data_IF_042468041007
#
_entry.id   IF_042468041007
#
_cell.length_a   1.000
_cell.length_b   1.000
_cell.length_c   1.000
_cell.angle_alpha   90.00
_cell.angle_beta   90.00
_cell.angle_gamma   90.00
#
_symmetry.space_group_name_H-M   'P 1'
#
loop_
_entity.id
_entity.type
_entity.pdbx_description
1 polymer ?
#
# COMPACT_ATOMS: atom_id res chain seq x y z
N UNK A 1 -4.91 -28.41 -27.15
CA UNK A 1 -5.59 -27.63 -27.75
C UNK A 1 -7.37 -28.21 -26.98
N UNK A 2 -7.32 -27.19 -26.11
CA UNK A 2 -8.66 -27.21 -25.21
C UNK A 2 -9.35 -26.05 -24.70
N UNK A 3 -10.21 -26.25 -25.62
CA UNK A 3 -11.09 -25.33 -25.48
C UNK A 3 -11.48 -24.54 -23.94
N UNK A 4 -11.02 -22.90 -23.81
CA UNK A 4 -10.82 -22.03 -22.39
C UNK A 4 -12.67 -21.20 -22.85
N UNK A 5 -13.22 -21.50 -23.93
CA UNK A 5 -14.42 -20.59 -24.02
C UNK A 5 -15.60 -20.44 -23.03
N UNK A 6 -15.19 -21.53 -21.87
CA UNK A 6 -16.62 -21.72 -20.98
C UNK A 6 -16.21 -20.84 -19.69
N UNK A 7 -14.82 -20.97 -19.24
CA UNK A 7 -15.17 -20.20 -17.49
C UNK A 7 -15.27 -18.73 -17.60
N UNK A 8 -15.78 -18.03 -18.79
CA UNK A 8 -15.88 -16.63 -18.86
C UNK A 8 -17.38 -16.30 -19.91
N UNK A 9 -18.47 -16.81 -19.27
CA UNK A 9 -19.61 -16.07 -20.02
C UNK A 9 -19.36 -14.60 -20.08
N UNK A 10 -18.80 -13.26 -20.50
CA UNK A 10 -19.60 -12.03 -20.64
C UNK A 10 -20.81 -12.39 -20.28
N UNK A 11 -21.60 -12.23 -18.76
CA UNK A 11 -22.77 -10.74 -19.33
C UNK A 11 -22.87 -10.27 -19.71
N UNK A 12 -23.97 -10.09 -21.40
CA UNK A 12 -23.80 -8.87 -22.26
C UNK A 12 -24.38 -7.77 -21.95
N UNK A 13 -24.47 -7.79 -20.81
CA UNK A 13 -25.58 -6.44 -20.41
C UNK A 13 -24.71 -5.86 -18.96
N UNK A 14 -24.04 -5.24 -18.81
CA UNK A 14 -23.54 -3.78 -18.50
C UNK A 14 -22.09 -3.45 -19.25
N UNK A 15 -22.27 -2.18 -19.57
CA UNK A 15 -21.04 -1.67 -20.02
C UNK A 15 -20.00 -0.89 -18.78
N UNK A 16 -20.26 -1.54 -17.09
CA UNK A 16 -19.71 -0.74 -16.13
C UNK A 16 -18.39 -1.88 -16.25
N UNK A 17 -17.14 -1.13 -16.14
CA UNK A 17 -15.91 -2.13 -16.39
C UNK A 17 -15.63 -2.12 -14.70
N UNK A 18 -16.41 -3.14 -14.05
CA UNK A 18 -15.61 -3.80 -12.87
C UNK A 18 -15.20 -5.27 -13.82
N UNK A 19 -14.09 -5.54 -13.21
CA UNK A 19 -13.81 -7.18 -13.56
C UNK A 19 -13.32 -8.12 -12.38
N UNK A 20 -13.81 -7.84 -11.24
CA UNK A 20 -13.63 -8.60 -10.05
C UNK A 20 -13.29 -10.11 -10.11
N UNK A 21 -11.78 -10.18 -10.30
CA UNK A 21 -11.36 -11.85 -10.65
C UNK A 21 -11.83 -12.80 -9.40
N UNK A 22 -12.28 -13.21 -8.70
CA UNK A 22 -12.61 -14.09 -7.20
C UNK A 22 -11.43 -15.03 -7.82
N UNK A 23 -10.90 -15.58 -7.19
CA UNK A 23 -9.99 -16.90 -6.79
C UNK A 23 -9.89 -17.63 -5.72
N UNK A 24 -10.55 -18.57 -5.76
CA UNK A 24 -10.40 -19.78 -4.66
C UNK A 24 -8.85 -20.13 -4.28
N UNK A 25 -8.89 -20.68 -2.81
CA UNK A 25 -7.78 -20.99 -2.59
C UNK A 25 -6.79 -22.02 -3.54
N UNK A 26 -7.68 -22.57 -4.21
CA UNK A 26 -7.23 -23.92 -5.07
C UNK A 26 -6.66 -23.65 -6.80
N UNK A 27 -6.97 -21.86 -6.65
CA UNK A 27 -6.51 -21.05 -8.10
C UNK A 27 -4.63 -20.93 -7.90
N UNK A 28 -4.23 -21.33 -9.30
CA UNK A 28 -2.89 -22.00 -9.47
C UNK A 28 -2.47 -20.30 -9.85
N UNK A 29 -1.36 -19.75 -9.21
CA UNK A 29 -0.88 -18.85 -9.65
C UNK A 29 -0.76 -18.52 -11.17
N UNK A 30 -0.55 -19.50 -12.30
CA UNK A 30 -0.67 -19.26 -13.02
C UNK A 30 -2.09 -19.05 -14.20
N UNK A 31 -3.06 -18.82 -13.51
CA UNK A 31 -4.84 -18.44 -13.96
C UNK A 31 -4.47 -17.20 -13.37
N UNK A 32 -4.03 -16.78 -12.34
CA UNK A 32 -4.18 -15.45 -11.90
C UNK A 32 -3.38 -14.42 -12.90
N UNK A 33 -1.90 -15.00 -13.37
CA UNK A 33 -0.86 -14.40 -14.41
C UNK A 33 -1.99 -13.92 -15.58
N UNK A 34 -2.21 -15.63 -16.11
CA UNK A 34 -3.73 -15.36 -17.41
C UNK A 34 -4.38 -13.69 -17.59
N UNK A 35 -5.17 -13.68 -16.01
CA UNK A 35 -6.06 -12.68 -16.24
C UNK A 35 -5.06 -11.66 -16.10
N UNK A 36 -4.00 -11.11 -15.13
CA UNK A 36 -4.06 -10.06 -15.69
C UNK A 36 -2.71 -9.86 -16.86
N UNK A 37 -2.50 -10.49 -17.38
CA UNK A 37 -1.58 -10.65 -18.87
C UNK A 37 -3.34 -10.31 -19.97
N UNK A 38 -4.22 -10.88 -20.13
CA UNK A 38 -5.19 -10.67 -20.29
C UNK A 38 -6.19 -9.46 -20.06
N UNK A 39 -6.09 -8.96 -18.73
CA UNK A 39 -6.54 -7.69 -18.62
C UNK A 39 -5.43 -6.56 -19.40
N UNK A 40 -4.56 -6.64 -19.07
CA UNK A 40 -3.27 -5.63 -19.27
C UNK A 40 -3.11 -5.72 -20.84
N UNK A 41 -3.62 -6.69 -21.80
CA UNK A 41 -3.82 -6.72 -23.21
C UNK A 41 -4.60 -6.19 -23.89
N UNK A 42 -5.84 -6.66 -23.65
CA UNK A 42 -7.35 -5.58 -23.62
C UNK A 42 -7.20 -4.50 -23.40
N UNK A 43 -6.38 -3.59 -23.03
CA UNK A 43 -6.41 -2.26 -22.96
C UNK A 43 -5.30 -1.25 -23.04
N UNK A 44 -4.16 -2.49 -23.83
CA UNK A 44 -2.95 -1.54 -23.80
C UNK A 44 -2.03 -1.02 -22.69
N UNK A 45 -2.14 -2.46 -22.27
CA UNK A 45 -0.99 -2.31 -20.71
C UNK A 45 -1.04 -1.09 -19.43
N UNK A 46 -0.78 -1.18 -18.50
CA UNK A 46 -1.05 0.17 -17.83
C UNK A 46 -0.21 1.01 -16.75
N UNK A 47 -0.66 2.20 -16.60
CA UNK A 47 -0.04 3.59 -16.35
C UNK A 47 0.63 2.98 -15.13
N UNK A 48 -0.15 2.89 -14.08
CA UNK A 48 0.67 2.79 -12.59
C UNK A 48 0.16 1.57 -12.55
N UNK A 49 0.34 0.67 -10.91
CA UNK A 49 0.01 -0.23 -10.94
C UNK A 49 0.80 -0.22 -9.23
N UNK A 50 -0.11 -0.82 -8.67
CA UNK A 50 -0.42 -0.69 -6.93
C UNK A 50 -0.97 -2.50 -6.61
N UNK A 51 0.31 -2.95 -5.83
CA UNK A 51 -0.26 -4.26 -5.22
C UNK A 51 -0.15 -4.22 -3.46
N UNK A 52 -1.49 -4.56 -2.93
CA UNK A 52 -1.64 -4.60 -2.07
C UNK A 52 -1.36 -6.14 -0.97
N UNK A 53 -0.74 -6.38 0.24
CA UNK A 53 -0.70 -7.66 0.56
C UNK A 53 -0.87 -7.73 1.97
N UNK A 54 -2.23 -8.50 2.44
CA UNK A 54 -2.26 -8.23 4.14
C UNK A 54 -3.43 -7.31 4.53
N UNK A 55 -4.49 -6.65 3.36
CA UNK A 55 -5.13 -5.42 3.43
C UNK A 55 -6.74 -5.99 3.65
N UNK A 56 -6.85 -7.19 4.37
CA UNK A 56 -8.30 -7.37 4.52
C UNK A 56 -8.72 -6.56 5.30
N UNK A 57 -10.28 -6.69 5.39
CA UNK A 57 -10.68 -5.81 6.93
C UNK A 57 -11.23 -7.02 7.89
N UNK A 58 -10.19 -6.97 8.71
CA UNK A 58 -10.64 -8.27 9.66
C UNK A 58 -11.60 -7.08 11.00
N UNK A 59 -11.39 -5.93 11.02
CA UNK A 59 -12.56 -5.18 12.27
C UNK A 59 -12.99 -4.11 11.39
N UNK A 60 -14.14 -3.63 11.74
CA UNK A 60 -14.53 -2.28 11.50
C UNK A 60 -14.04 -1.28 12.43
N UNK A 61 -13.62 -1.58 13.57
CA UNK A 61 -13.34 -0.82 14.60
C UNK A 61 -12.15 -1.03 15.07
N UNK A 62 -10.92 -0.08 15.16
CA UNK A 62 -9.76 -0.81 16.17
C UNK A 62 -9.74 0.73 17.04
N UNK A 63 -8.57 0.32 18.02
CA UNK A 63 -8.87 0.65 19.36
C UNK A 63 -6.88 0.64 19.61
N UNK A 64 -6.45 2.22 19.87
CA UNK A 64 -4.59 2.03 20.14
C UNK A 64 -4.74 2.03 21.67
N UNK A 65 -3.44 1.14 21.96
CA UNK A 65 -2.83 1.46 23.25
C UNK A 65 -2.26 2.77 23.90
N UNK A 66 -1.84 3.32 22.57
CA UNK A 66 -1.54 4.63 22.65
C UNK A 66 -1.41 5.52 21.52
N UNK A 67 -1.76 6.82 22.05
CA UNK A 67 -1.48 7.60 23.29
C UNK A 67 -2.53 7.24 24.25
N UNK A 68 -2.39 7.72 25.84
CA UNK A 68 -2.82 6.97 26.85
C UNK A 68 -4.38 7.73 26.64
N UNK A 69 -4.43 9.15 25.84
CA UNK A 69 -6.11 9.84 25.76
C UNK A 69 -6.42 9.30 24.79
N UNK A 70 -6.28 8.43 23.89
CA UNK A 70 -6.96 7.90 22.84
C UNK A 70 -7.60 6.19 22.93
N UNK A 71 -6.70 5.96 23.73
CA UNK A 71 -7.08 4.17 24.76
C UNK A 71 -7.83 3.67 24.18
N UNK A 72 -9.44 4.30 24.77
CA UNK A 72 -10.67 3.67 24.79
C UNK A 72 -11.74 4.29 23.85
N UNK A 73 -10.78 5.42 22.87
CA UNK A 73 -11.86 5.55 21.50
C UNK A 73 -11.67 4.48 20.83
N UNK A 74 -12.93 4.64 19.68
CA UNK A 74 -12.65 3.71 18.71
C UNK A 74 -12.58 4.45 17.48
N UNK A 75 -11.37 3.91 16.43
CA UNK A 75 -11.28 4.44 15.12
C UNK A 75 -11.75 3.65 14.14
N UNK A 76 -12.21 4.24 12.98
CA UNK A 76 -12.08 3.47 11.45
C UNK A 76 -11.09 2.36 11.75
N UNK A 77 -11.14 1.73 10.83
CA UNK A 77 -10.08 0.93 10.43
C UNK A 77 -10.06 1.21 8.88
N UNK A 78 -8.26 1.07 8.76
CA UNK A 78 -7.76 1.95 6.92
C UNK A 78 -7.86 1.17 6.14
N UNK A 79 -8.56 -0.60 6.44
CA UNK A 79 -8.22 -1.66 5.08
C UNK A 79 -9.24 -1.54 3.85
N UNK A 80 -9.75 -0.78 3.92
CA UNK A 80 -10.30 0.02 2.50
C UNK A 80 -9.46 0.69 2.23
N UNK A 81 -8.58 1.79 2.48
CA UNK A 81 -7.78 2.68 1.92
C UNK A 81 -6.26 1.84 1.92
N UNK A 82 -5.98 0.75 2.42
CA UNK A 82 -5.05 -0.43 2.82
C UNK A 82 -5.36 -1.36 1.03
N UNK A 83 -6.42 -1.67 1.06
CA UNK A 83 -6.61 -1.98 -0.68
C UNK A 83 -6.52 -1.13 -1.78
N UNK A 84 -7.50 -0.38 -1.50
CA UNK A 84 -7.06 0.45 -2.65
C UNK A 84 -6.97 1.83 -1.93
N UNK A 85 -5.70 2.97 -2.19
CA UNK A 85 -5.49 4.45 -1.45
C UNK A 85 -6.20 5.31 -1.92
N UNK A 86 -6.76 5.98 -1.41
CA UNK A 86 -7.02 7.60 -2.03
C UNK A 86 -6.35 8.24 -3.06
N UNK A 87 -5.15 8.24 -3.19
CA UNK A 87 -4.38 8.49 -3.94
C UNK A 87 -4.62 7.72 -5.53
N UNK A 88 -4.95 6.18 -5.39
CA UNK A 88 -5.13 5.40 -6.35
C UNK A 88 -6.75 5.76 -6.44
N UNK A 89 -7.61 6.59 -5.52
CA UNK A 89 -8.57 6.27 -6.12
C UNK A 89 -9.52 8.32 -6.91
N UNK A 90 -8.15 8.98 -6.80
CA UNK A 90 -8.12 10.31 -7.32
C UNK A 90 -7.49 10.70 -8.02
N UNK A 91 -6.94 9.72 -8.54
CA UNK A 91 -5.87 9.64 -9.61
C UNK A 91 -6.72 9.63 -10.93
N UNK A 92 -5.66 10.84 -11.93
CA UNK A 92 -6.84 11.24 -13.04
C UNK A 92 -7.24 10.10 -14.12
N UNK A 93 -8.35 10.44 -14.56
CA UNK A 93 -9.35 9.15 -15.21
C UNK A 93 -8.31 8.67 -16.30
N UNK A 94 -7.38 9.51 -17.12
CA UNK A 94 -6.59 9.63 -18.25
C UNK A 94 -6.07 8.35 -17.92
N UNK A 95 -5.63 8.07 -16.43
CA UNK A 95 -4.31 6.98 -16.11
C UNK A 95 -4.96 5.71 -15.91
N UNK A 96 -4.52 4.76 -16.17
CA UNK A 96 -5.46 3.29 -16.50
C UNK A 96 -4.31 2.89 -14.74
N UNK A 97 -4.51 1.79 -14.31
CA UNK A 97 -4.56 1.51 -12.76
C UNK A 97 -4.70 0.24 -12.95
N UNK A 98 -3.82 -0.77 -12.13
CA UNK A 98 -4.01 -1.75 -12.19
C UNK A 98 -4.01 -1.66 -10.37
N UNK A 99 -5.02 -2.17 -9.65
CA UNK A 99 -4.79 -2.70 -8.32
C UNK A 99 -4.83 -3.75 -7.84
N UNK A 100 -3.95 -4.59 -7.20
CA UNK A 100 -4.04 -6.06 -6.90
C UNK A 100 -4.10 -6.23 -5.08
N UNK A 101 -5.01 -7.00 -4.79
CA UNK A 101 -5.32 -7.13 -3.55
C UNK A 101 -5.11 -8.30 -3.26
N UNK A 102 -4.02 -8.95 -2.20
CA UNK A 102 -3.99 -10.48 -1.81
C UNK A 102 -3.72 -10.33 -1.00
N UNK A 103 -4.96 -11.78 -0.07
CA UNK A 103 -4.56 -11.87 1.08
C UNK A 103 -5.17 -13.21 1.32
N UNK A 104 -5.27 -13.51 2.98
CA UNK A 104 -5.79 -14.82 2.74
C UNK A 104 -7.45 -14.61 3.85
N UNK A 105 -8.16 -14.88 2.57
CA UNK A 105 -9.59 -14.31 3.18
C UNK A 105 -10.40 -15.61 3.78
N UNK A 106 -9.76 -16.80 3.79
CA UNK A 106 -10.35 -18.38 4.26
C UNK A 106 -11.67 -18.87 4.35
N UNK A 107 -12.29 -17.52 4.00
CA UNK A 107 -13.95 -18.31 3.50
C UNK A 107 -14.26 -17.23 1.97
N UNK A 108 -15.32 -17.30 1.82
CA UNK A 108 -16.34 -16.83 0.39
C UNK A 108 -16.69 -15.56 1.13
N UNK A 109 -17.13 -15.73 2.48
CA UNK A 109 -17.93 -14.55 3.07
C UNK A 109 -17.16 -13.04 3.52
N UNK A 110 -15.70 -13.81 3.97
CA UNK A 110 -14.91 -12.49 4.01
C UNK A 110 -14.29 -11.81 2.57
N UNK A 111 -14.16 -12.67 1.67
CA UNK A 111 -14.25 -12.45 0.37
C UNK A 111 -14.95 -10.85 0.06
N UNK A 112 -16.52 -11.48 -0.41
CA UNK A 112 -17.42 -11.07 -0.22
C UNK A 112 -17.87 -9.72 0.71
N UNK A 113 -17.47 -9.56 1.80
CA UNK A 113 -17.71 -8.61 2.91
C UNK A 113 -16.78 -7.57 2.09
N UNK A 114 -15.32 -8.15 1.81
CA UNK A 114 -14.28 -7.09 0.96
C UNK A 114 -14.40 -6.23 -0.25
N UNK A 115 -15.73 -7.21 -1.04
CA UNK A 115 -16.04 -6.42 -2.31
C UNK A 115 -17.00 -5.61 -2.57
N UNK A 116 -18.02 -6.19 -1.32
CA UNK A 116 -18.92 -5.06 -0.79
C UNK A 116 -18.50 -3.76 -0.26
N UNK A 117 -17.47 -3.71 0.23
CA UNK A 117 -16.66 -2.07 0.50
C UNK A 117 -15.67 -1.48 -0.27
N UNK A 118 -15.67 -2.35 -1.63
CA UNK A 118 -14.83 -1.66 -2.61
C UNK A 118 -15.70 -1.38 -3.86
N UNK A 119 -16.74 -1.87 -4.16
CA UNK A 119 -18.05 -1.54 -4.98
C UNK A 119 -17.98 -0.05 -5.36
N UNK A 120 -18.49 0.42 -4.12
CA UNK A 120 -19.00 2.22 -4.22
C UNK A 120 -17.94 3.00 -4.27
N UNK A 121 -16.69 2.57 -4.30
CA UNK A 121 -15.58 3.72 -3.84
C UNK A 121 -14.73 3.26 -5.32
N UNK A 122 -14.79 2.71 -5.92
CA UNK A 122 -14.81 1.91 -7.14
C UNK A 122 -14.66 3.44 -7.84
N UNK A 123 -12.67 3.85 -8.62
CA UNK A 123 -13.14 4.49 -10.09
C UNK A 123 -12.92 3.90 -10.96
N UNK A 124 -13.87 5.00 -12.56
CA UNK A 124 -13.72 3.97 -13.97
C UNK A 124 -12.39 3.21 -14.55
N UNK A 125 -11.49 4.06 -13.97
CA UNK A 125 -9.92 3.72 -14.56
C UNK A 125 -9.11 2.99 -13.85
N UNK A 126 -9.71 2.23 -12.83
CA UNK A 126 -9.33 1.42 -11.92
C UNK A 126 -9.47 0.06 -12.18
N UNK A 127 -8.75 -0.92 -12.76
CA UNK A 127 -8.92 -2.55 -12.46
C UNK A 127 -8.88 -2.87 -11.35
N UNK A 128 -9.93 -3.59 -10.72
CA UNK A 128 -8.82 -4.20 -9.23
C UNK A 128 -8.76 -5.86 -9.26
N UNK A 129 -7.92 -6.23 -8.87
CA UNK A 129 -8.06 -7.77 -8.93
C UNK A 129 -7.97 -8.42 -7.08
N UNK A 130 -8.47 -9.07 -6.86
CA UNK A 130 -8.22 -9.70 -5.42
C UNK A 130 -7.98 -11.14 -5.67
N UNK A 131 -6.69 -11.38 -4.72
CA UNK A 131 -6.33 -13.01 -4.92
C UNK A 131 -6.32 -13.63 -3.56
N UNK A 132 -7.13 -14.41 -3.04
CA UNK A 132 -7.35 -15.27 -1.78
C UNK A 132 -6.14 -16.00 -1.87
N UNK A 133 -4.80 -15.48 -1.57
CA UNK A 133 -3.56 -16.56 -1.39
C UNK A 133 -3.25 -16.23 0.10
N UNK A 134 -2.28 -16.94 1.12
CA UNK A 134 -1.98 -17.38 2.00
C UNK A 134 -0.58 -16.71 1.31
N UNK A 135 0.44 -15.62 1.91
CA UNK A 135 1.48 -15.37 1.49
C UNK A 135 2.70 -15.60 2.11
N UNK A 136 2.93 -17.25 1.34
CA UNK A 136 4.01 -18.17 1.06
C UNK A 136 5.29 -17.17 1.12
N UNK A 137 6.61 -18.03 1.62
CA UNK A 137 7.92 -17.56 0.71
C UNK A 137 7.62 -17.98 -0.94
N UNK A 138 7.38 -18.75 -1.44
CA UNK A 138 7.83 -19.58 -2.93
C UNK A 138 6.64 -19.01 -3.36
N UNK A 139 5.71 -18.50 -2.91
CA UNK A 139 4.88 -17.76 -3.57
C UNK A 139 4.81 -16.44 -4.05
N UNK A 140 5.09 -15.87 -3.02
CA UNK A 140 5.79 -14.54 -3.23
C UNK A 140 6.62 -14.38 -3.86
N UNK A 141 7.99 -15.30 -4.10
CA UNK A 141 9.00 -15.25 -4.77
C UNK A 141 8.56 -15.37 -6.43
N UNK A 142 7.77 -16.08 -6.35
CA UNK A 142 7.35 -16.11 -7.75
C UNK A 142 6.66 -15.02 -8.19
N UNK A 143 5.52 -14.41 -7.68
CA UNK A 143 4.40 -13.28 -7.77
C UNK A 143 5.52 -11.61 -7.82
N UNK A 144 6.52 -11.55 -7.23
CA UNK A 144 6.92 -10.65 -7.22
C UNK A 144 8.08 -10.42 -8.65
N UNK A 145 8.64 -11.66 -8.63
CA UNK A 145 9.39 -11.78 -10.33
C UNK A 145 8.51 -11.75 -10.95
N UNK A 146 7.02 -12.44 -11.23
CA UNK A 146 6.19 -11.87 -12.29
C UNK A 146 5.56 -10.20 -12.46
N UNK A 147 5.61 -9.55 -11.40
CA UNK A 147 4.97 -8.24 -11.50
C UNK A 147 6.27 -7.04 -12.01
N UNK A 148 7.50 -7.78 -11.68
CA UNK A 148 8.74 -6.80 -11.44
C UNK A 148 8.74 -7.19 -13.24
N UNK A 149 8.92 -8.05 -13.87
CA UNK A 149 8.74 -8.63 -15.26
C UNK A 149 7.92 -7.65 -16.07
N UNK A 150 6.72 -7.91 -15.64
CA UNK A 150 5.87 -7.40 -16.36
C UNK A 150 6.11 -5.56 -16.33
N UNK A 151 6.39 -4.57 -15.09
CA UNK A 151 6.65 -3.75 -14.74
C UNK A 151 7.75 -3.46 -16.23
N UNK A 152 8.86 -4.42 -16.02
CA UNK A 152 10.30 -4.20 -17.17
C UNK A 152 8.93 -4.08 -18.62
N UNK A 153 8.13 -5.64 -19.23
CA UNK A 153 7.62 -5.06 -20.05
C UNK A 153 6.78 -3.92 -20.78
N UNK A 154 6.39 -3.41 -19.79
CA UNK A 154 5.75 -2.49 -19.77
C UNK A 154 6.23 -0.74 -19.54
N UNK A 155 7.87 -0.77 -19.22
CA UNK A 155 9.10 0.14 -19.28
C UNK A 155 8.27 0.84 -18.56
N UNK A 156 8.02 0.62 -17.08
CA UNK A 156 7.07 1.38 -16.08
C UNK A 156 8.00 2.48 -15.28
N UNK A 157 7.59 3.34 -15.01
CA UNK A 157 8.51 4.13 -14.44
C UNK A 157 8.53 3.67 -12.64
N UNK A 158 9.52 3.42 -11.92
CA UNK A 158 9.38 3.30 -10.60
C UNK A 158 8.24 4.03 -9.43
N UNK A 159 8.22 5.52 -10.32
CA UNK A 159 7.51 6.31 -9.13
C UNK A 159 5.73 5.83 -9.81
N UNK A 160 5.91 5.23 -10.95
CA UNK A 160 4.22 4.77 -11.31
C UNK A 160 4.03 3.54 -10.89
N UNK A 161 4.56 2.64 -9.64
CA UNK A 161 4.32 0.73 -8.98
C UNK A 161 5.09 1.38 -7.80
N UNK A 162 4.08 0.83 -6.96
CA UNK A 162 3.79 0.57 -5.33
C UNK A 162 3.67 -0.89 -4.91
N UNK A 163 4.69 -1.86 -4.51
CA UNK A 163 4.05 -2.77 -3.44
C UNK A 163 3.99 -2.31 -2.22
N UNK A 164 3.13 -3.14 -1.67
CA UNK A 164 2.79 -2.84 0.25
C UNK A 164 2.45 -3.48 0.77
N UNK A 165 3.14 -4.15 1.80
CA UNK A 165 2.71 -4.79 3.19
C UNK A 165 2.06 -3.94 4.01
N UNK A 166 1.12 -4.70 4.20
CA UNK A 166 0.17 -4.41 5.23
C UNK A 166 -0.01 -5.61 6.56
N UNK A 167 0.85 -6.75 6.45
CA UNK A 167 0.92 -7.76 7.17
C UNK A 167 1.71 -7.19 8.37
N UNK A 168 0.52 -6.90 9.07
CA UNK A 168 1.53 -6.42 10.67
C UNK A 168 0.88 -6.36 11.91
N UNK A 169 0.85 -6.91 12.65
CA UNK A 169 0.05 -7.25 13.62
C UNK A 169 0.46 -6.73 15.17
N UNK A 170 -1.54 -6.24 15.51
CA UNK A 170 -0.73 -5.62 17.14
C UNK A 170 0.09 -6.26 17.99
N UNK A 171 1.07 -5.41 18.74
CA UNK A 171 1.93 -5.50 19.52
C UNK A 171 1.58 -6.81 20.99
N UNK A 172 0.40 -7.40 20.96
CA UNK A 172 -0.73 -8.40 21.64
C UNK A 172 -0.63 -9.36 20.74
N UNK A 173 -0.20 -9.53 19.92
CA UNK A 173 -0.31 -10.89 18.97
C UNK A 173 0.77 -12.24 19.53
N UNK A 174 0.64 -13.14 20.16
CA UNK A 174 1.64 -14.18 20.64
C UNK A 174 1.74 -15.48 19.43
N UNK A 175 0.97 -15.18 18.20
CA UNK A 175 1.21 -16.01 17.55
C UNK A 175 2.39 -16.57 16.44
N UNK A 176 2.88 -17.79 17.02
CA UNK A 176 4.19 -17.81 15.93
C UNK A 176 3.79 -17.93 14.51
N UNK A 177 2.85 -17.94 13.88
CA UNK A 177 2.52 -17.94 12.36
C UNK A 177 2.83 -16.73 12.22
N UNK A 178 2.08 -15.48 12.87
CA UNK A 178 1.93 -14.44 12.61
C UNK A 178 3.27 -13.43 12.75
N UNK A 179 4.07 -13.90 14.23
CA UNK A 179 5.53 -13.37 13.91
C UNK A 179 5.91 -13.58 12.98
N UNK A 180 6.10 -15.02 12.71
CA UNK A 180 7.11 -15.27 11.61
C UNK A 180 6.61 -14.57 10.02
N UNK A 181 5.45 -14.65 9.77
CA UNK A 181 4.78 -13.73 8.66
C UNK A 181 5.29 -12.47 8.57
N UNK A 182 5.11 -11.79 9.78
CA UNK A 182 5.42 -10.40 10.24
C UNK A 182 7.25 -10.17 9.15
N UNK A 183 7.95 -10.95 9.70
CA UNK A 183 9.27 -10.90 9.49
C UNK A 183 9.63 -11.59 7.68
N UNK A 184 9.28 -12.61 7.91
CA UNK A 184 9.65 -13.35 6.37
C UNK A 184 9.44 -13.05 5.15
N UNK A 185 7.49 -12.24 5.40
CA UNK A 185 7.37 -11.34 4.03
C UNK A 185 8.27 -10.33 3.98
N UNK A 186 8.20 -9.53 4.28
CA UNK A 186 8.99 -7.77 3.66
C UNK A 186 10.56 -8.54 3.35
N UNK A 187 11.02 -9.74 3.97
CA UNK A 187 12.56 -10.21 3.77
C UNK A 187 12.60 -11.00 2.95
N UNK A 188 11.39 -11.53 2.34
CA UNK A 188 11.21 -12.58 0.73
C UNK A 188 11.08 -11.31 -0.55
N UNK A 189 10.11 -9.93 -0.59
CA UNK A 189 10.00 -9.39 -1.03
C UNK A 189 11.55 -8.25 -1.73
N UNK A 190 11.74 -7.91 -0.64
CA UNK A 190 12.80 -7.19 -0.61
C UNK A 190 13.97 -7.88 -1.64
N UNK A 191 13.97 -9.27 -0.80
CA UNK A 191 15.29 -10.26 -1.67
C UNK A 191 14.94 -10.56 -2.68
N UNK A 192 13.76 -10.83 -3.36
CA UNK A 192 13.54 -10.40 -4.77
C UNK A 192 13.94 -9.38 -5.63
N UNK A 193 13.36 -7.79 -5.08
CA UNK A 193 13.56 -6.23 -5.34
C UNK A 193 15.14 -6.12 -5.61
N UNK A 194 16.20 -6.99 -4.75
CA UNK A 194 17.70 -6.54 -4.60
C UNK A 194 18.27 -7.11 -5.77
N UNK A 195 17.68 -8.38 -6.35
CA UNK A 195 18.15 -9.14 -7.60
C UNK A 195 19.26 -8.14 -8.92
N UNK A 196 20.35 -8.14 -9.12
CA UNK A 196 20.49 -7.26 -10.13
C UNK A 196 19.22 -7.54 -11.17
N UNK A 197 18.67 -8.00 -11.90
CA UNK A 197 18.02 -8.31 -12.60
C UNK A 197 16.54 -7.40 -12.62
N UNK A 198 16.67 -6.65 -11.36
CA UNK A 198 15.16 -6.19 -10.64
C UNK A 198 15.86 -4.66 -9.88
N UNK A 199 17.64 -4.04 -10.44
CA UNK A 199 17.43 -2.93 -10.07
C UNK A 199 16.68 -1.87 -10.26
N UNK A 200 16.36 -1.96 -10.69
CA UNK A 200 15.80 -0.29 -11.55
C UNK A 200 13.90 0.15 -10.41
N UNK A 201 13.28 -1.70 -9.59
CA UNK A 201 12.45 -1.61 -9.00
C UNK A 201 12.89 -1.94 -7.62
N UNK A 202 14.07 -1.79 -7.20
CA UNK A 202 14.57 -2.07 -5.78
C UNK A 202 13.76 -1.03 -4.67
N UNK A 203 13.48 0.28 -5.07
CA UNK A 203 12.74 0.95 -4.28
C UNK A 203 11.18 0.87 -4.71
N UNK A 204 10.48 0.05 -4.90
CA UNK A 204 9.09 -0.33 -5.01
C UNK A 204 8.50 -0.43 -4.32
N UNK A 205 8.89 -1.11 -2.89
CA UNK A 205 8.48 -1.51 -1.77
C UNK A 205 8.31 -1.09 -0.76
N UNK A 206 7.31 -0.68 0.09
CA UNK A 206 6.67 0.08 1.02
C UNK A 206 6.30 -1.16 1.99
N UNK A 207 6.74 -0.44 3.30
CA UNK A 207 5.90 -0.81 4.52
C UNK A 207 5.08 -0.32 5.42
N UNK A 208 3.75 -0.76 5.93
CA UNK A 208 2.81 0.01 6.96
C UNK A 208 3.51 -0.03 8.26
N UNK A 209 3.40 0.90 8.61
CA UNK A 209 3.91 1.32 10.36
C UNK A 209 3.03 0.54 11.65
N UNK A 210 1.93 -0.25 10.36
CA UNK A 210 1.36 -0.95 11.87
C UNK A 210 0.37 0.08 12.65
N UNK A 211 -0.16 -0.54 13.60
CA UNK A 211 -1.02 -0.20 14.97
C UNK A 211 -0.49 0.88 15.98
N UNK A 212 0.03 1.81 15.51
CA UNK A 212 1.05 3.22 15.61
C UNK A 212 -0.10 4.23 15.49
N UNK A 213 -0.54 4.65 16.33
CA UNK A 213 -1.78 5.63 16.40
C UNK A 213 -1.67 7.33 14.91
N UNK A 214 -0.23 7.75 15.39
CA UNK A 214 -0.08 8.96 14.35
C UNK A 214 0.44 8.21 13.41
N UNK A 215 1.02 6.94 12.97
CA UNK A 215 1.44 6.39 11.70
C UNK A 215 0.41 5.62 11.31
N UNK A 216 -0.40 5.46 12.07
CA UNK A 216 -1.71 4.34 11.53
C UNK A 216 -1.37 4.85 9.39
N UNK A 217 -1.53 5.48 9.27
CA UNK A 217 -1.83 5.69 7.60
C UNK A 217 -1.28 5.96 6.82
N UNK A 218 0.00 5.49 7.28
CA UNK A 218 1.30 5.65 6.59
C UNK A 218 1.82 4.81 6.32
N UNK A 219 2.40 4.49 4.85
CA UNK A 219 3.49 3.20 4.73
C UNK A 219 5.08 3.86 4.34
N UNK A 220 5.80 3.59 3.88
CA UNK A 220 7.49 3.84 4.59
C UNK A 220 8.08 2.92 3.36
N UNK A 221 8.98 3.25 2.60
CA UNK A 221 10.04 2.46 1.66
C UNK A 221 10.86 1.61 2.61
N UNK A 222 10.34 0.10 2.24
CA UNK A 222 10.93 -0.60 3.22
C UNK A 222 12.97 -0.40 3.28
N UNK A 223 13.75 -0.51 1.95
CA UNK A 223 15.00 -0.55 1.69
C UNK A 223 15.53 0.84 2.59
N UNK A 224 14.76 2.01 2.49
CA UNK A 224 15.49 3.10 2.73
C UNK A 224 15.25 3.21 4.22
N UNK A 225 14.30 2.87 4.48
CA UNK A 225 13.88 2.75 6.27
C UNK A 225 14.61 1.88 6.95
N UNK A 226 14.78 0.50 6.32
CA UNK A 226 16.17 -0.35 6.95
C UNK A 226 17.81 0.25 7.20
N UNK A 227 18.25 0.89 6.12
CA UNK A 227 18.87 1.60 5.78
C UNK A 227 19.39 2.99 6.89
N UNK A 228 18.40 3.03 7.16
CA UNK A 228 18.25 4.32 7.97
C UNK A 228 18.14 4.05 9.79
N UNK A 229 17.40 2.95 9.84
CA UNK A 229 17.32 2.26 11.25
C UNK A 229 18.52 1.58 11.95
N UNK A 230 19.29 1.19 10.69
CA UNK A 230 20.67 0.33 10.80
C UNK A 230 21.67 1.46 11.42
N UNK A 231 21.58 2.45 10.94
CA UNK A 231 22.50 3.94 11.73
C UNK A 231 21.76 4.38 13.02
N UNK A 232 20.60 4.55 12.89
CA UNK A 232 20.06 5.20 14.45
C UNK A 232 18.84 4.66 14.54
N UNK A 233 19.05 3.79 15.88
CA UNK A 233 17.87 2.92 16.74
C UNK A 233 16.38 3.92 17.00
N UNK A 234 16.99 5.63 17.24
CA UNK A 234 15.82 5.95 17.79
C UNK A 234 14.92 6.93 16.83
N UNK A 235 14.77 6.07 15.35
CA UNK A 235 14.72 7.31 14.28
C UNK A 235 13.27 6.93 14.25
N UNK A 236 12.38 6.36 15.05
CA UNK A 236 10.54 5.85 14.18
C UNK A 236 10.34 6.90 15.48
N UNK A 237 10.85 7.19 16.85
CA UNK A 237 10.58 7.89 17.71
C UNK A 237 10.71 9.20 17.00
N UNK A 238 11.93 9.96 16.88
CA UNK A 238 11.71 11.14 15.80
C UNK A 238 10.62 11.52 15.28
N UNK A 239 10.53 10.38 14.36
CA UNK A 239 9.44 10.68 12.97
C UNK A 239 8.14 10.98 13.76
N UNK A 240 8.21 10.01 14.56
CA UNK A 240 6.22 10.06 15.65
C UNK A 240 6.31 11.37 16.26
N UNK A 241 7.74 12.21 16.86
CA UNK A 241 7.17 13.32 17.29
C UNK A 241 7.21 14.41 16.31
N UNK A 242 7.64 14.43 15.32
CA UNK A 242 7.72 15.17 14.56
C UNK A 242 6.17 15.72 13.37
N UNK A 243 6.03 14.14 12.92
CA UNK A 243 4.28 13.79 12.84
C UNK A 243 3.67 14.39 13.49
N UNK A 244 3.30 14.42 15.22
CA UNK A 244 2.69 15.02 15.85
C UNK A 244 2.60 16.54 15.59
N UNK A 245 3.59 17.01 15.71
CA UNK A 245 3.65 18.26 15.36
C UNK A 245 3.14 18.60 14.49
N UNK A 246 3.70 18.55 13.32
CA UNK A 246 2.95 18.67 11.12
C UNK A 246 1.71 18.36 11.38
N UNK A 247 0.56 17.09 12.68
CA UNK A 247 -0.42 17.19 12.16
C UNK A 247 -1.69 18.28 13.57
N UNK A 248 -0.86 18.84 13.74
CA UNK A 248 -1.30 19.91 14.80
C UNK A 248 -2.62 18.89 16.10
N UNK A 249 -2.17 17.87 16.51
CA UNK A 249 -3.28 17.20 17.35
C UNK A 249 -3.16 18.09 18.60
N UNK A 250 -4.42 19.02 18.68
CA UNK A 250 -4.77 20.14 19.87
C UNK A 250 -4.94 19.26 20.99
N UNK A 251 -4.95 18.08 21.34
CA UNK A 251 -5.26 17.09 22.42
C UNK A 251 -3.89 17.50 23.35
N UNK A 252 -2.89 17.59 22.92
CA UNK A 252 -1.64 17.54 23.91
C UNK A 252 -1.70 19.36 24.13
N UNK A 253 -1.82 19.69 25.21
CA UNK A 253 -1.65 21.35 25.64
C UNK A 253 -0.32 21.85 25.20
N UNK A 254 0.32 21.88 23.84
CA UNK A 254 1.69 22.46 23.49
C UNK A 254 0.79 23.40 23.02
N UNK A 255 1.28 25.05 23.35
CA UNK A 255 0.99 25.71 22.78
C UNK A 255 1.96 25.90 21.34
N UNK A 256 1.55 25.15 20.61
CA UNK A 256 2.41 25.14 19.42
C UNK A 256 1.04 26.35 18.78
N UNK A 257 1.78 27.07 18.46
CA UNK A 257 1.40 28.78 17.68
C UNK A 257 0.86 28.19 16.26
N UNK A 258 -0.56 28.43 16.11
CA UNK A 258 -1.14 27.67 14.60
C UNK A 258 -0.41 28.34 13.38
N UNK A 259 0.73 28.89 13.09
CA UNK A 259 1.36 29.74 12.27
C UNK A 259 2.96 29.25 12.60
N UNK A 260 3.12 28.28 13.33
CA UNK A 260 5.09 27.99 13.43
C UNK A 260 4.66 26.63 12.28
N UNK A 261 5.53 27.27 11.09
CA UNK A 261 5.78 26.42 10.36
C UNK A 261 7.03 25.76 10.65
N UNK A 262 7.62 24.25 10.87
CA UNK A 262 8.45 23.14 10.53
C UNK A 262 9.98 23.73 10.01
N UNK A 263 10.78 24.04 10.46
CA UNK A 263 12.18 23.93 9.85
C UNK A 263 12.61 22.64 10.17
N UNK A 264 12.98 21.94 8.53
CA UNK A 264 13.67 20.68 8.72
C UNK A 264 14.85 20.69 8.01
N UNK A 265 15.87 20.54 9.05
CA UNK A 265 17.06 20.60 8.67
C UNK A 265 17.91 19.63 8.44
N UNK A 266 17.33 18.35 9.01
CA UNK A 266 18.49 16.86 9.09
C UNK A 266 17.80 16.36 7.45
N UNK A 267 19.13 16.27 7.20
CA UNK A 267 19.07 15.25 5.64
C UNK A 267 18.41 13.85 6.00
N UNK A 268 18.35 13.25 6.84
CA UNK A 268 17.87 11.62 6.49
C UNK A 268 16.44 11.93 6.93
N UNK A 269 15.96 12.74 7.93
CA UNK A 269 14.69 12.92 7.57
C UNK A 269 14.08 13.68 6.95
N UNK A 270 14.63 14.26 5.96
CA UNK A 270 13.76 14.73 4.66
C UNK A 270 13.93 13.50 3.80
N UNK A 271 15.14 12.35 3.56
CA UNK A 271 14.89 11.29 2.98
C UNK A 271 14.17 10.58 3.15
N UNK A 272 13.70 10.26 4.83
CA UNK A 272 12.38 9.54 4.76
C UNK A 272 10.98 9.62 4.57
N UNK A 273 11.16 11.21 4.81
CA UNK A 273 9.51 11.60 4.76
C UNK A 273 9.04 12.23 3.11
N UNK A 274 10.34 11.81 2.31
CA UNK A 274 10.44 11.44 0.71
C UNK A 274 9.89 10.31 0.13
N UNK A 275 10.17 9.55 0.90
CA UNK A 275 10.03 7.91 0.89
C UNK A 275 8.64 7.45 2.06
N UNK A 276 8.01 8.46 2.43
CA UNK A 276 6.44 8.06 3.37
C UNK A 276 5.45 8.57 2.42
N UNK A 277 4.42 7.90 2.53
CA UNK A 277 3.33 7.89 1.75
C UNK A 277 1.61 7.88 2.82
N UNK A 278 0.96 9.04 2.48
CA UNK A 278 -0.56 8.62 3.35
C UNK A 278 -1.21 7.83 2.22
N UNK A 279 -2.03 6.97 3.27
CA UNK A 279 -2.90 5.95 1.98
C UNK A 279 -4.14 7.05 1.89
N UNK A 280 -4.36 7.85 3.27
CA UNK A 280 -5.58 8.27 2.95
C UNK A 280 -5.35 10.34 1.87
N UNK A 281 -4.47 10.41 1.96
CA UNK A 281 -4.29 11.36 1.16
C UNK A 281 -3.89 11.17 -0.28
N UNK A 282 -4.65 12.57 -1.30
CA UNK A 282 -5.01 12.55 -2.81
C UNK A 282 -3.40 12.64 -3.34
N UNK A 283 -3.13 12.33 -4.86
CA UNK A 283 -2.59 12.42 -5.76
C UNK A 283 -2.51 13.39 -6.61
N UNK A 284 -2.49 14.96 -7.00
CA UNK A 284 -2.38 15.51 -7.75
C UNK A 284 -1.88 15.71 -9.02
N UNK A 285 -0.76 14.24 -8.76
CA UNK A 285 0.60 14.41 -9.82
C UNK A 285 0.07 13.35 -10.64
N UNK A 286 0.41 13.39 -12.66
CA UNK A 286 0.21 13.09 -13.24
C UNK A 286 1.31 11.34 -12.82
N UNK A 287 2.46 12.25 -13.03
CA UNK A 287 3.66 11.11 -13.11
C UNK A 287 4.25 10.25 -11.73
N UNK A 288 3.13 10.18 -10.47
CA UNK A 288 4.12 9.95 -9.41
C UNK A 288 2.31 9.06 -9.00
N UNK A 289 2.80 7.91 -8.13
CA UNK A 289 1.58 7.30 -7.77
C UNK A 289 0.86 7.78 -6.37
N UNK A 290 1.90 8.54 -5.67
CA UNK A 290 1.18 8.79 -4.53
C UNK A 290 2.22 10.48 -4.02
N UNK A 291 1.71 11.54 -3.12
CA UNK A 291 2.40 12.58 -3.26
C UNK A 291 3.18 12.17 -1.84
N UNK A 292 4.53 12.58 -1.95
CA UNK A 292 5.73 12.23 -0.46
C UNK A 292 4.96 13.17 0.70
N UNK A 293 5.38 12.69 1.69
CA UNK A 293 5.40 13.27 3.12
C UNK A 293 5.87 14.51 3.16
N UNK A 294 7.24 14.36 2.54
CA UNK A 294 7.84 15.36 2.44
C UNK A 294 6.87 16.89 1.72
N UNK A 295 6.98 16.39 0.60
CA UNK A 295 5.77 17.39 -0.63
C UNK A 295 4.63 17.98 0.05
N UNK A 296 3.82 16.85 0.60
CA UNK A 296 2.49 17.45 1.06
C UNK A 296 2.64 18.53 2.04
N UNK A 297 3.34 17.88 3.11
CA UNK A 297 3.29 19.41 4.43
C UNK A 297 4.24 20.70 3.54
N UNK A 298 5.44 20.54 2.83
CA UNK A 298 5.88 21.79 2.06
C UNK A 298 4.39 22.43 1.36
N UNK A 299 3.51 21.80 0.54
CA UNK A 299 2.72 22.66 -0.18
C UNK A 299 1.92 23.06 0.52
N UNK A 300 1.41 22.91 1.93
CA UNK A 300 0.54 22.58 2.89
C UNK A 300 1.49 23.61 3.76
N UNK A 301 2.41 24.28 3.73
CA UNK A 301 2.57 25.48 4.29
C UNK A 301 3.19 24.87 5.64
N UNK A 302 2.97 23.92 6.17
CA UNK A 302 3.62 23.05 7.39
C UNK A 302 4.69 22.77 7.69
N UNK A 303 6.00 22.51 6.32
CA UNK A 303 7.42 22.48 6.44
C UNK A 303 7.86 23.67 5.73
N UNK A 304 8.76 24.47 6.12
CA UNK A 304 10.05 24.99 5.70
C UNK A 304 11.50 24.06 5.71
N UNK A 305 12.06 24.21 4.74
CA UNK A 305 13.19 23.40 3.73
C UNK A 305 14.81 24.68 3.89
N UNK A 306 15.81 24.19 4.46
CA UNK A 306 16.90 25.52 4.98
C UNK A 306 17.18 26.04 3.80
N UNK A 307 16.86 25.87 2.10
CA UNK A 307 17.67 25.77 1.29
C UNK A 307 16.61 26.82 0.77
N UNK A 308 15.77 27.59 0.79
CA UNK A 308 14.88 28.33 0.21
C UNK A 308 15.02 29.58 0.70
#
# INVERSE_FOLDING_TARGET
MYCLTNLLKPDSSNNSGVKIINYNNETSIETFKNVINLLSYNKNGYDKIYISLGSKINETFIKFDSPEKKRNKKFLSNSTEQMIPVFIKTCNYDTRILSVVIDNFETEQNINKNIVLLEPEKPPNVDIVIFDKFCSQPFLTELIKYFVKLFMLFDMNQKNVMICNYIKYNNKTNNEIDLYSQKMVPETIQKVLDNEEFEKYAYCFYQWFGYNFYLYNFIYNYKIFEIIISVNNNYLTDLEILIKQLINDEYDNINFEKNNKIMLTEPKMLLVMENIYDITSDCTYKYEIATSLRKYFYEHGQLELSYD
#
